data_IF_566069036310
#
_entry.id   IF_566069036310
#
_cell.length_a   1.000
_cell.length_b   1.000
_cell.length_c   1.000
_cell.angle_alpha   90.00
_cell.angle_beta   90.00
_cell.angle_gamma   90.00
#
_symmetry.space_group_name_H-M   'P 1'
#
loop_
_entity.id
_entity.type
_entity.pdbx_description
1 polymer ?
#
# COMPACT_ATOMS: atom_id res chain seq x y z
N UNK A 1 -20.11 -17.38 -67.53
CA UNK A 1 -21.21 -18.08 -67.86
C UNK A 1 -22.37 -19.28 -67.21
N UNK A 2 -23.04 -18.82 -66.47
CA UNK A 2 -24.71 -18.63 -66.82
C UNK A 2 -25.18 -19.69 -66.84
N UNK A 3 -25.76 -20.27 -65.57
CA UNK A 3 -27.30 -20.24 -64.94
C UNK A 3 -27.78 -21.58 -65.46
N UNK A 4 -29.04 -22.41 -65.15
CA UNK A 4 -29.93 -22.12 -64.12
C UNK A 4 -30.60 -23.06 -63.05
N UNK A 5 -31.64 -22.41 -62.44
CA UNK A 5 -32.57 -23.76 -61.11
C UNK A 5 -33.33 -24.36 -61.85
N UNK A 6 -34.28 -24.95 -61.06
CA UNK A 6 -35.55 -24.42 -60.26
C UNK A 6 -35.09 -25.60 -58.71
N UNK A 7 -36.43 -24.85 -57.99
CA UNK A 7 -37.74 -25.30 -56.94
C UNK A 7 -37.64 -26.64 -56.21
N UNK A 8 -37.71 -26.35 -54.76
CA UNK A 8 -38.84 -26.46 -53.74
C UNK A 8 -38.94 -26.24 -52.43
N UNK A 9 -39.46 -25.43 -51.86
CA UNK A 9 -40.36 -25.00 -50.65
C UNK A 9 -39.98 -26.10 -49.58
N UNK A 10 -41.03 -25.00 -48.51
CA UNK A 10 -41.78 -24.98 -46.84
C UNK A 10 -40.88 -25.52 -45.94
N UNK A 11 -40.66 -24.91 -45.02
CA UNK A 11 -41.62 -24.01 -43.89
C UNK A 11 -41.33 -22.72 -43.03
N UNK A 12 -42.56 -22.42 -42.68
CA UNK A 12 -42.02 -21.04 -41.93
C UNK A 12 -42.81 -21.54 -40.56
N UNK A 13 -41.46 -20.97 -39.53
CA UNK A 13 -42.02 -21.13 -38.22
C UNK A 13 -41.34 -20.28 -37.39
N UNK A 14 -42.61 -19.07 -37.15
CA UNK A 14 -42.66 -17.66 -36.69
C UNK A 14 -42.55 -18.02 -34.99
N UNK A 15 -41.20 -17.95 -33.98
CA UNK A 15 -41.47 -17.83 -32.55
C UNK A 15 -41.90 -16.67 -32.21
N UNK A 16 -42.91 -16.18 -31.80
CA UNK A 16 -42.90 -14.73 -31.32
C UNK A 16 -42.19 -14.55 -29.72
N UNK A 17 -41.76 -14.16 -29.34
CA UNK A 17 -40.60 -13.98 -28.09
C UNK A 17 -41.33 -12.74 -27.79
N UNK A 18 -42.25 -12.46 -26.78
CA UNK A 18 -42.67 -11.86 -25.70
C UNK A 18 -41.75 -11.21 -24.80
N UNK A 19 -41.34 -9.93 -24.78
CA UNK A 19 -40.57 -9.10 -24.19
C UNK A 19 -41.07 -8.42 -23.04
N UNK A 20 -40.79 -9.18 -21.92
CA UNK A 20 -41.74 -8.38 -20.73
C UNK A 20 -40.31 -7.34 -19.96
N UNK A 21 -40.94 -5.96 -20.22
CA UNK A 21 -40.16 -4.68 -19.73
C UNK A 21 -40.50 -4.37 -18.28
N UNK A 22 -38.93 -4.61 -17.13
CA UNK A 22 -38.89 -4.66 -16.06
C UNK A 22 -38.76 -2.75 -15.95
N UNK A 23 -39.26 -2.58 -14.36
CA UNK A 23 -39.52 -1.35 -14.34
C UNK A 23 -37.93 -1.02 -14.06
N UNK A 24 -37.78 0.53 -14.86
CA UNK A 24 -36.20 0.60 -14.55
C UNK A 24 -36.45 1.21 -12.64
N UNK A 25 -35.43 0.85 -11.75
CA UNK A 25 -35.12 1.88 -10.06
C UNK A 25 -34.67 3.14 -10.52
N UNK A 26 -35.38 4.23 -9.73
CA UNK A 26 -35.02 5.62 -9.98
C UNK A 26 -33.41 5.57 -9.58
N UNK A 27 -32.58 6.05 -10.60
CA UNK A 27 -31.08 6.50 -9.89
C UNK A 27 -30.96 6.95 -9.01
N UNK A 28 -30.76 6.52 -7.68
CA UNK A 28 -30.59 7.72 -6.41
C UNK A 28 -29.45 8.42 -6.84
N UNK A 29 -29.62 9.82 -7.18
CA UNK A 29 -28.20 10.52 -6.96
C UNK A 29 -27.55 10.82 -6.04
N UNK A 30 -26.66 10.00 -6.04
CA UNK A 30 -25.49 9.87 -4.95
C UNK A 30 -24.36 11.36 -5.21
N UNK A 31 -24.76 11.83 -4.32
CA UNK A 31 -23.98 13.42 -4.28
C UNK A 31 -22.40 13.07 -3.78
N UNK A 32 -21.65 13.19 -4.45
CA UNK A 32 -20.29 12.70 -4.93
C UNK A 32 -20.00 14.03 -3.54
N UNK A 33 -19.34 13.89 -2.30
CA UNK A 33 -18.87 14.76 -1.64
C UNK A 33 -17.44 15.59 -2.38
N UNK A 34 -17.38 16.91 -2.27
CA UNK A 34 -16.70 18.17 -2.84
C UNK A 34 -15.31 17.98 -1.95
N UNK A 35 -14.66 16.69 -1.77
CA UNK A 35 -13.45 16.16 -0.72
C UNK A 35 -12.69 16.53 -1.69
N UNK A 36 -11.68 17.78 -2.17
CA UNK A 36 -10.21 18.00 -3.20
C UNK A 36 -9.71 17.26 -2.02
N UNK A 37 -9.00 16.18 -1.94
CA UNK A 37 -7.63 15.73 -1.30
C UNK A 37 -6.58 16.23 -1.80
N UNK A 38 -5.46 16.48 -0.99
CA UNK A 38 -3.80 17.43 -1.13
C UNK A 38 -3.13 17.14 -0.33
N UNK A 39 -1.62 16.04 -0.89
CA UNK A 39 -0.65 15.89 -0.19
C UNK A 39 -0.40 17.19 0.83
N UNK A 40 0.03 17.26 1.63
CA UNK A 40 0.78 18.76 2.35
C UNK A 40 2.05 18.78 1.43
N UNK A 41 1.89 20.36 1.20
CA UNK A 41 3.32 20.60 0.38
C UNK A 41 4.47 20.45 1.14
N UNK A 42 6.13 20.66 0.55
CA UNK A 42 7.08 20.16 1.19
C UNK A 42 7.54 20.14 2.31
N UNK A 43 7.22 21.95 2.15
CA UNK A 43 7.84 22.55 3.26
C UNK A 43 6.67 22.69 4.48
N UNK A 44 5.59 21.72 4.43
CA UNK A 44 4.38 21.89 5.93
C UNK A 44 5.35 20.75 6.79
N UNK A 45 4.59 20.84 8.22
CA UNK A 45 5.36 20.33 9.05
C UNK A 45 4.52 19.74 10.12
N UNK A 46 4.62 18.47 10.50
CA UNK A 46 3.66 17.89 11.56
C UNK A 46 4.52 17.98 12.99
N UNK A 47 4.13 18.57 14.12
CA UNK A 47 4.98 18.17 15.58
C UNK A 47 6.31 18.98 15.28
N UNK A 48 6.62 19.98 14.58
CA UNK A 48 7.73 20.50 13.80
C UNK A 48 8.52 19.69 13.43
N UNK A 49 8.35 18.50 12.90
CA UNK A 49 8.96 17.65 11.48
C UNK A 49 8.19 17.25 10.19
N UNK A 50 9.50 18.00 9.22
CA UNK A 50 9.57 18.08 8.03
C UNK A 50 9.23 16.70 7.60
N UNK A 51 9.52 16.64 5.81
CA UNK A 51 9.48 15.08 5.11
C UNK A 51 10.50 14.51 5.48
N UNK A 52 12.06 15.21 5.52
CA UNK A 52 13.21 14.10 5.84
C UNK A 52 12.95 13.69 7.25
N UNK A 53 12.50 14.30 8.19
CA UNK A 53 12.82 13.57 9.37
C UNK A 53 11.49 12.88 9.59
N UNK A 54 10.37 13.13 8.97
CA UNK A 54 8.95 11.64 9.10
C UNK A 54 9.36 10.50 8.14
N UNK A 55 10.52 10.81 6.95
CA UNK A 55 11.24 9.24 6.17
C UNK A 55 11.69 8.93 6.86
N UNK A 56 12.74 9.69 7.91
CA UNK A 56 13.83 8.47 9.27
C UNK A 56 13.00 7.89 10.18
N UNK A 57 11.67 8.49 10.58
CA UNK A 57 11.25 7.74 11.78
C UNK A 57 10.39 6.74 10.92
N UNK A 58 9.86 6.65 9.36
CA UNK A 58 8.87 5.47 9.08
C UNK A 58 9.55 4.73 9.09
N UNK A 59 11.18 5.13 8.27
CA UNK A 59 12.16 3.61 8.55
C UNK A 59 12.18 2.85 9.80
N UNK A 60 12.78 3.87 10.83
CA UNK A 60 12.94 3.41 12.15
C UNK A 60 11.66 2.77 12.52
N UNK A 61 10.47 3.20 12.02
CA UNK A 61 8.96 2.65 12.39
C UNK A 61 8.94 1.31 11.62
N UNK A 62 9.03 0.71 10.22
CA UNK A 62 8.93 0.27 9.74
C UNK A 62 10.12 -1.44 9.61
N UNK A 63 11.42 -0.72 10.73
CA UNK A 63 12.30 -2.08 11.16
C UNK A 63 12.22 -2.17 12.41
N UNK A 64 11.37 -1.44 13.39
CA UNK A 64 10.77 -1.53 14.74
C UNK A 64 11.26 -3.14 14.67
N UNK A 65 10.56 -3.77 13.80
CA UNK A 65 9.67 -5.28 13.93
C UNK A 65 10.44 -6.04 13.56
N UNK A 66 11.20 -7.75 14.02
CA UNK A 66 11.72 -8.26 13.35
C UNK A 66 11.43 -9.01 11.98
N UNK A 67 12.65 -9.24 11.05
CA UNK A 67 12.09 -9.71 9.61
C UNK A 67 11.34 -11.18 9.84
N UNK A 68 9.72 -10.61 8.54
CA UNK A 68 8.95 -11.50 8.74
C UNK A 68 7.86 -10.90 9.15
N UNK A 69 8.25 -10.09 10.55
CA UNK A 69 6.84 -8.96 10.94
C UNK A 69 6.82 -7.68 10.73
N UNK A 70 7.14 -7.29 9.60
CA UNK A 70 7.97 -6.15 9.58
C UNK A 70 6.16 -5.47 8.78
N UNK A 71 5.76 -4.06 9.16
CA UNK A 71 4.57 -4.19 8.58
C UNK A 71 4.29 -3.54 6.48
N UNK A 72 5.63 -3.44 6.20
CA UNK A 72 5.88 -3.89 4.39
C UNK A 72 5.77 -5.35 4.44
N UNK A 73 5.78 -6.07 4.91
CA UNK A 73 5.31 -7.92 4.68
C UNK A 73 4.33 -8.01 5.17
N UNK A 74 3.23 -7.82 5.79
CA UNK A 74 2.02 -7.97 6.05
C UNK A 74 1.39 -7.26 4.99
N UNK A 75 0.54 -8.64 4.36
CA UNK A 75 -0.52 -8.36 3.19
C UNK A 75 -1.58 -7.55 3.46
N UNK A 76 -2.13 -7.61 4.95
CA UNK A 76 -3.72 -7.65 5.38
C UNK A 76 -3.80 -6.03 5.51
N UNK A 77 -2.79 -5.70 6.70
CA UNK A 77 -2.82 -4.60 7.39
C UNK A 77 -3.21 -4.70 8.59
N UNK A 78 -3.37 -6.08 8.88
CA UNK A 78 -3.69 -6.43 10.80
C UNK A 78 -2.93 -5.89 11.53
N UNK A 79 -1.71 -5.91 11.21
CA UNK A 79 -0.49 -5.16 12.20
C UNK A 79 -0.23 -3.48 12.02
N UNK A 80 -0.91 -2.83 11.25
CA UNK A 80 -0.91 -1.55 11.02
C UNK A 80 -0.80 -0.22 12.23
N UNK A 81 -1.47 -0.98 13.01
CA UNK A 81 -1.13 -0.44 14.39
C UNK A 81 0.04 -0.44 15.52
N UNK A 82 0.87 -1.52 15.04
CA UNK A 82 2.07 -2.02 15.74
C UNK A 82 3.02 -0.72 16.03
N UNK A 83 3.59 -0.26 17.02
CA UNK A 83 4.52 0.61 17.23
C UNK A 83 4.51 1.71 16.51
N UNK A 84 2.70 2.03 16.25
CA UNK A 84 2.57 3.57 16.12
C UNK A 84 2.22 4.30 17.15
N UNK A 85 2.79 5.64 17.54
CA UNK A 85 3.19 6.87 18.09
C UNK A 85 3.26 8.21 17.66
N UNK A 86 2.44 9.09 18.64
CA UNK A 86 2.61 10.90 17.58
C UNK A 86 1.00 11.00 17.12
N UNK A 87 1.33 12.03 16.49
CA UNK A 87 0.42 12.79 15.70
C UNK A 87 0.01 12.12 14.07
N UNK A 88 1.48 11.17 14.14
CA UNK A 88 1.37 11.27 12.51
C UNK A 88 1.27 9.26 12.63
N UNK A 89 0.60 8.99 11.59
CA UNK A 89 0.21 7.60 11.58
C UNK A 89 0.82 7.07 10.24
N UNK A 90 1.71 5.99 10.12
CA UNK A 90 2.62 5.65 9.36
C UNK A 90 1.79 4.41 8.60
N UNK A 91 1.95 4.77 7.11
CA UNK A 91 1.09 3.12 6.16
C UNK A 91 2.47 2.93 5.83
N UNK A 92 2.48 1.76 5.52
CA UNK A 92 3.69 0.82 4.93
C UNK A 92 3.70 0.49 3.18
N UNK A 93 4.23 0.83 3.11
CA UNK A 93 3.97 0.01 1.67
C UNK A 93 4.19 -1.47 0.97
N UNK A 94 4.81 -1.71 0.17
CA UNK A 94 5.29 -3.17 -0.57
C UNK A 94 7.06 -3.08 -0.48
N UNK A 95 7.53 -4.46 0.05
CA UNK A 95 9.06 -4.50 -0.77
C UNK A 95 9.34 -4.62 -2.28
N UNK A 96 10.23 -3.86 -2.55
CA UNK A 96 10.60 -4.20 -4.21
C UNK A 96 9.62 -4.51 -5.02
N UNK A 97 9.06 -5.63 -5.07
CA UNK A 97 7.86 -6.23 -6.59
C UNK A 97 6.76 -6.54 -5.98
N UNK A 98 5.36 -6.00 -5.06
CA UNK A 98 4.80 -6.53 -4.68
C UNK A 98 3.48 -5.89 -4.22
N UNK A 99 2.48 -6.93 -4.56
CA UNK A 99 0.72 -6.31 -4.35
C UNK A 99 0.20 -6.43 -2.83
N UNK A 100 -0.76 -5.51 -2.13
CA UNK A 100 -1.10 -5.85 -1.44
C UNK A 100 -2.86 -5.19 -1.09
N UNK A 101 -3.44 -5.53 -0.13
CA UNK A 101 -4.67 -5.20 0.46
C UNK A 101 -4.81 -5.25 1.41
N UNK A 102 -4.92 -4.01 2.30
CA UNK A 102 -4.59 -3.45 3.40
C UNK A 102 -5.82 -2.78 4.41
N UNK A 103 -6.41 -3.54 4.80
CA UNK A 103 -7.38 -2.95 6.26
C UNK A 103 -6.71 -2.24 7.43
N UNK A 104 -7.17 -0.94 7.69
CA UNK A 104 -6.36 -0.68 8.68
C UNK A 104 -7.29 0.66 9.75
N UNK A 105 -7.33 -0.02 10.68
CA UNK A 105 -8.32 1.89 11.55
C UNK A 105 -7.28 2.49 11.76
N UNK A 106 -7.73 3.78 11.89
CA UNK A 106 -6.21 4.72 11.92
C UNK A 106 -7.02 5.31 12.86
N UNK A 107 -6.59 6.07 14.22
CA UNK A 107 -7.19 7.03 15.13
C UNK A 107 -7.69 8.38 14.59
N UNK A 108 -8.82 9.24 15.12
CA UNK A 108 -9.20 9.99 14.27
C UNK A 108 -7.91 11.42 14.35
N UNK A 109 -7.76 12.59 13.69
CA UNK A 109 -6.78 13.09 14.01
C UNK A 109 -5.14 12.79 13.94
N UNK A 110 -5.12 12.03 13.06
CA UNK A 110 -3.54 11.52 12.96
C UNK A 110 -3.53 12.01 11.38
N UNK A 111 -2.41 12.56 11.09
CA UNK A 111 -1.93 12.62 9.31
C UNK A 111 -1.29 11.52 9.18
N UNK A 112 -1.13 11.16 8.27
CA UNK A 112 -0.78 9.85 7.11
C UNK A 112 0.50 9.61 6.66
N UNK A 113 1.71 9.56 7.10
CA UNK A 113 2.72 9.28 6.20
C UNK A 113 3.21 8.19 5.41
N UNK A 114 3.47 8.09 4.25
CA UNK A 114 3.89 6.49 3.66
C UNK A 114 4.39 6.90 2.53
N UNK A 115 5.05 5.78 1.89
CA UNK A 115 6.22 6.10 0.99
C UNK A 115 5.10 5.89 -0.51
N UNK A 116 5.71 6.19 -1.47
CA UNK A 116 5.12 5.88 -3.18
C UNK A 116 6.55 4.92 -3.58
N UNK A 117 7.59 5.86 -4.04
CA UNK A 117 8.47 5.02 -4.89
C UNK A 117 10.11 5.54 -3.94
N UNK A 118 10.38 4.96 -3.00
CA UNK A 118 11.67 5.42 -1.98
C UNK A 118 12.76 4.13 -1.70
N UNK A 119 13.96 5.00 -1.71
CA UNK A 119 14.77 3.58 -1.45
C UNK A 119 15.72 4.11 -0.14
N UNK A 120 16.35 2.85 0.73
CA UNK A 120 16.82 2.99 1.98
C UNK A 120 18.51 2.68 1.31
N UNK A 121 19.44 3.37 1.18
CA UNK A 121 20.96 2.85 1.42
C UNK A 121 21.19 2.97 2.71
N UNK A 122 22.14 1.91 3.17
CA UNK A 122 22.91 1.65 4.63
C UNK A 122 24.00 0.85 4.51
N UNK A 123 24.74 0.83 5.35
CA UNK A 123 26.35 0.02 5.86
C UNK A 123 25.67 -1.31 6.22
N UNK A 124 26.29 -2.11 5.97
CA UNK A 124 26.25 -3.72 6.25
C UNK A 124 27.69 -3.72 7.29
N UNK A 125 27.28 -5.27 7.93
CA UNK A 125 28.66 -5.71 8.30
C UNK A 125 29.97 -6.20 7.85
N UNK A 126 30.62 -5.76 7.75
CA UNK A 126 31.87 -5.87 6.94
C UNK A 126 32.23 -4.90 5.58
N UNK A 127 30.97 -4.29 5.50
CA UNK A 127 31.34 -3.54 4.42
C UNK A 127 30.51 -2.01 4.58
N UNK A 128 30.97 -0.87 5.21
CA UNK A 128 30.74 0.31 5.75
C UNK A 128 30.73 1.18 4.73
N UNK A 129 29.70 1.81 4.13
CA UNK A 129 30.06 3.16 3.46
C UNK A 129 29.79 4.21 4.01
N UNK A 130 30.60 5.32 3.83
CA UNK A 130 30.09 6.85 3.93
C UNK A 130 28.38 7.52 3.97
N UNK A 131 28.55 8.22 4.55
CA UNK A 131 27.01 9.01 4.41
C UNK A 131 27.16 9.39 3.37
N UNK A 132 28.26 9.74 2.67
CA UNK A 132 27.82 10.71 1.14
C UNK A 132 27.55 9.64 -0.22
N UNK A 133 28.16 8.55 -0.14
CA UNK A 133 28.24 7.30 -0.76
C UNK A 133 26.39 7.17 -0.72
N UNK A 134 26.28 6.85 0.51
CA UNK A 134 25.13 6.28 0.25
C UNK A 134 24.12 7.27 0.33
N UNK A 135 24.21 8.64 0.30
CA UNK A 135 23.22 9.97 -0.01
C UNK A 135 23.25 9.82 -1.79
N UNK A 136 24.34 9.38 -2.16
CA UNK A 136 24.24 9.44 -3.38
C UNK A 136 23.80 8.34 -4.14
N UNK A 137 23.94 7.12 -3.59
CA UNK A 137 23.20 5.69 -4.08
C UNK A 137 21.62 5.81 -3.74
N UNK A 138 21.53 6.33 -2.91
CA UNK A 138 19.25 6.57 -2.45
C UNK A 138 19.19 7.26 -3.47
N UNK A 139 19.64 8.44 -3.25
CA UNK A 139 19.18 9.39 -5.05
C UNK A 139 19.39 9.16 -6.24
N UNK A 140 20.34 8.13 -6.43
CA UNK A 140 20.22 7.17 -8.12
C UNK A 140 19.28 6.89 -8.02
N UNK A 141 18.84 5.86 -6.91
CA UNK A 141 17.60 4.76 -7.08
C UNK A 141 16.14 5.78 -7.16
N UNK A 142 16.55 6.77 -6.18
CA UNK A 142 15.13 7.39 -6.13
C UNK A 142 14.98 8.54 -7.67
N UNK A 143 15.72 8.44 -8.24
CA UNK A 143 15.41 9.46 -9.35
C UNK A 143 15.41 8.40 -10.98
N UNK A 144 15.23 7.31 -10.68
CA UNK A 144 15.10 5.99 -11.59
C UNK A 144 13.74 6.60 -12.39
N UNK A 145 13.50 6.11 -13.35
CA UNK A 145 12.30 6.65 -14.24
C UNK A 145 11.12 5.52 -14.13
N UNK A 146 10.18 6.15 -13.24
CA UNK A 146 8.71 5.46 -13.42
C UNK A 146 7.36 6.23 -13.74
N UNK A 147 6.35 5.33 -13.78
CA UNK A 147 5.01 6.05 -13.45
C UNK A 147 4.18 5.57 -12.44
N UNK A 148 3.55 6.58 -11.65
CA UNK A 148 2.74 6.32 -10.37
C UNK A 148 1.46 6.62 -10.71
N UNK A 149 0.72 5.99 -9.52
CA UNK A 149 -0.65 7.04 -9.56
C UNK A 149 -1.02 6.55 -8.13
N UNK A 150 -1.44 7.82 -7.41
CA UNK A 150 -1.62 7.62 -6.02
C UNK A 150 -2.90 8.34 -6.08
N UNK A 151 -4.03 7.79 -5.35
CA UNK A 151 -5.18 7.85 -5.41
C UNK A 151 -5.68 8.04 -4.28
N UNK A 152 -6.58 8.80 -3.38
CA UNK A 152 -7.43 8.75 -2.40
C UNK A 152 -8.65 9.15 -2.77
N UNK A 153 -9.93 8.34 -1.80
CA UNK A 153 -10.91 8.20 -2.82
C UNK A 153 -11.17 8.70 -4.12
N UNK A 154 -11.23 8.44 -5.11
CA UNK A 154 -11.10 8.89 -6.43
C UNK A 154 -10.17 9.71 -7.01
N UNK A 155 -10.05 10.92 -5.75
CA UNK A 155 -9.06 12.00 -6.09
C UNK A 155 -7.22 11.62 -5.88
N UNK A 156 -7.05 12.38 -7.05
CA UNK A 156 -5.33 11.97 -7.47
C UNK A 156 -4.54 12.38 -6.76
N UNK A 157 -3.94 12.17 -6.18
CA UNK A 157 -2.31 13.12 -5.24
C UNK A 157 -1.41 12.83 -6.00
N UNK A 158 -0.59 14.07 -5.43
CA UNK A 158 1.10 14.08 -6.00
C UNK A 158 1.80 13.73 -5.14
N UNK A 159 2.88 12.69 -5.01
CA UNK A 159 3.81 12.96 -3.76
C UNK A 159 4.62 13.82 -4.15
N UNK A 160 5.34 14.11 -3.10
CA UNK A 160 6.72 14.88 -2.84
C UNK A 160 7.74 14.00 -2.71
N UNK A 161 8.91 14.73 -3.73
CA UNK A 161 10.30 14.26 -3.28
C UNK A 161 10.58 14.51 -2.20
N UNK A 162 11.18 13.44 -1.39
CA UNK A 162 12.36 14.07 -0.11
C UNK A 162 13.66 13.11 0.17
N UNK A 163 14.45 13.56 0.44
CA UNK A 163 15.62 12.82 1.15
C UNK A 163 16.12 13.27 2.45
N UNK A 164 16.51 12.24 3.18
CA UNK A 164 17.11 12.47 4.49
C UNK A 164 18.41 13.92 4.11
N UNK A 165 18.19 14.72 5.91
CA UNK A 165 19.42 15.80 5.60
C UNK A 165 20.75 15.05 6.08
N UNK A 166 20.99 14.24 7.09
CA UNK A 166 21.69 13.28 7.23
C UNK A 166 21.94 11.91 7.50
N UNK A 167 23.14 11.01 7.26
CA UNK A 167 22.56 9.65 8.18
C UNK A 167 21.81 9.16 9.12
N UNK A 168 21.16 8.45 9.12
CA UNK A 168 20.58 7.65 10.43
C UNK A 168 20.93 6.34 10.41
N UNK A 169 20.27 5.83 12.00
CA UNK A 169 20.38 4.77 12.30
C UNK A 169 19.12 4.23 11.57
N UNK A 170 18.47 3.19 10.91
CA UNK A 170 17.23 2.91 10.75
C UNK A 170 16.70 2.05 11.42
N UNK A 171 17.73 1.17 12.19
CA UNK A 171 17.53 -0.15 13.04
C UNK A 171 17.94 0.87 14.29
N UNK A 172 17.75 1.87 15.07
CA UNK A 172 18.05 2.18 16.23
C UNK A 172 16.68 2.12 17.10
N UNK A 173 15.77 1.80 16.43
CA UNK A 173 14.14 1.53 17.47
C UNK A 173 14.70 0.10 17.77
N UNK A 174 15.07 -0.38 16.89
CA UNK A 174 15.10 -2.41 16.35
C UNK A 174 15.42 -2.64 18.18
N UNK A 175 14.38 -3.15 18.35
CA UNK A 175 14.59 -4.02 20.09
C UNK A 175 14.99 -5.42 20.31
N UNK A 176 15.36 -5.72 19.21
CA UNK A 176 15.41 -7.36 18.90
C UNK A 176 16.94 -7.48 18.87
N UNK A 177 17.57 -8.78 19.47
CA UNK A 177 18.86 -8.87 19.72
C UNK A 177 20.06 -9.14 18.59
N UNK A 178 18.70 -9.50 17.52
CA UNK A 178 19.69 -10.32 15.86
C UNK A 178 20.55 -8.71 15.14
N UNK A 179 19.79 -7.41 15.89
CA UNK A 179 20.31 -6.27 15.41
C UNK A 179 20.83 -5.35 16.23
N UNK A 180 21.74 -5.29 16.44
CA UNK A 180 22.22 -4.29 17.58
C UNK A 180 22.10 -2.92 17.08
N UNK A 181 22.09 -2.07 17.92
CA UNK A 181 22.26 -0.55 17.17
C UNK A 181 23.67 -0.39 17.12
N UNK A 182 23.33 0.56 15.36
CA UNK A 182 24.38 0.70 14.84
C UNK A 182 25.28 0.10 13.74
N UNK A 183 24.57 -1.58 13.59
CA UNK A 183 25.11 -2.51 12.94
C UNK A 183 25.09 -2.29 11.57
N UNK A 184 23.60 -1.43 10.95
CA UNK A 184 23.68 -0.83 9.83
C UNK A 184 23.14 0.90 9.61
N UNK A 185 23.91 1.00 10.22
CA UNK A 185 24.70 2.64 10.70
C UNK A 185 25.86 3.01 9.75
N UNK A 186 25.89 3.69 8.91
CA UNK A 186 24.85 5.16 8.45
C UNK A 186 24.05 4.67 7.35
N UNK A 187 22.38 5.00 7.69
CA UNK A 187 21.84 4.84 6.50
C UNK A 187 20.79 6.45 6.27
N UNK A 188 20.99 5.72 5.05
CA UNK A 188 20.12 7.60 4.06
C UNK A 188 19.31 6.81 3.33
N UNK A 189 18.10 7.75 3.29
CA UNK A 189 16.63 7.83 2.06
C UNK A 189 16.56 8.84 1.72
N UNK A 190 16.07 8.47 0.63
CA UNK A 190 15.48 9.40 -0.93
C UNK A 190 13.89 8.87 -1.47
N UNK A 191 13.60 9.73 -1.66
CA UNK A 191 12.31 8.99 -2.52
C UNK A 191 10.91 9.93 -3.16
N UNK A 192 9.94 9.88 -3.34
CA UNK A 192 8.65 10.27 -3.33
C UNK A 192 7.59 9.77 -2.13
N UNK A 193 7.36 10.56 -1.49
CA UNK A 193 6.56 10.45 -0.45
C UNK A 193 5.38 11.04 0.00
N UNK A 194 4.39 10.47 0.47
CA UNK A 194 3.44 11.43 0.89
C UNK A 194 2.80 11.73 2.31
N UNK A 195 2.57 13.10 2.40
CA UNK A 195 2.11 13.44 3.80
C UNK A 195 0.59 13.74 3.78
N UNK A 196 -0.51 13.32 4.42
CA UNK A 196 -1.68 13.81 4.05
C UNK A 196 -1.87 14.56 5.48
N UNK A 197 -3.35 15.68 5.47
CA UNK A 197 -3.73 16.07 6.34
C UNK A 197 -4.73 14.88 7.26
N UNK A 198 -5.08 15.07 8.32
CA UNK A 198 -5.86 14.19 9.04
C UNK A 198 -7.21 13.88 8.27
N UNK A 199 -7.43 12.49 7.71
CA UNK A 199 -8.79 12.03 7.40
C UNK A 199 -10.01 12.55 8.09
N UNK A 200 -11.52 12.93 7.41
CA UNK A 200 -12.12 12.72 8.43
C UNK A 200 -12.62 11.17 8.70
N UNK A 201 -13.23 11.51 9.87
CA UNK A 201 -14.21 9.89 10.50
C UNK A 201 -14.93 9.10 9.18
N UNK A 202 -14.82 8.13 9.31
CA UNK A 202 -15.35 7.14 7.93
C UNK A 202 -14.23 6.22 7.61
N UNK A 203 -14.61 5.68 5.98
CA UNK A 203 -13.82 4.49 5.45
C UNK A 203 -13.65 5.15 4.51
N UNK A 204 -12.20 5.43 4.19
CA UNK A 204 -11.87 5.96 2.96
C UNK A 204 -10.29 4.60 2.20
N UNK A 205 -10.53 5.03 1.07
CA UNK A 205 -9.31 4.27 -0.07
C UNK A 205 -8.49 4.89 -0.43
N UNK A 206 -7.59 4.56 -0.45
CA UNK A 206 -5.87 4.87 -0.58
C UNK A 206 -5.19 4.04 -1.79
N UNK A 207 -5.11 4.09 -2.83
CA UNK A 207 -4.61 2.91 -3.83
C UNK A 207 -3.22 4.08 -4.18
N UNK A 208 -2.44 3.07 -4.09
CA UNK A 208 -0.85 3.46 -4.73
C UNK A 208 -0.48 2.55 -6.05
N UNK A 209 0.26 2.84 -6.87
CA UNK A 209 0.88 2.41 -8.23
C UNK A 209 2.01 2.85 -8.27
N UNK A 210 3.10 2.29 -8.21
CA UNK A 210 4.71 3.05 -8.92
C UNK A 210 5.45 1.71 -9.25
N UNK A 211 5.73 1.97 -10.80
CA UNK A 211 5.87 1.14 -11.66
C UNK A 211 7.40 1.44 -12.96
N UNK A 212 8.95 1.10 -12.48
CA UNK A 212 9.83 1.31 -13.33
C UNK A 212 9.60 1.29 -14.48
N UNK A 213 9.98 2.39 -15.63
CA UNK A 213 9.24 2.38 -16.86
C UNK A 213 10.53 1.96 -17.44
N UNK A 214 11.82 1.67 -17.22
CA UNK A 214 12.90 1.10 -17.69
C UNK A 214 13.05 0.17 -17.82
N UNK A 215 13.65 -1.07 -18.80
CA UNK A 215 14.07 -1.83 -19.24
C UNK A 215 15.57 -2.09 -18.79
N UNK A 216 15.98 -2.49 -17.84
CA UNK A 216 17.73 -2.65 -17.79
C UNK A 216 18.01 -3.34 -16.67
N UNK A 217 19.00 -4.45 -17.17
CA UNK A 217 19.15 -5.68 -16.13
C UNK A 217 18.22 -6.36 -15.08
N UNK A 218 17.32 -7.57 -15.75
CA UNK A 218 16.73 -7.94 -15.00
C UNK A 218 16.69 -8.55 -13.57
N UNK A 219 17.51 -7.80 -13.07
CA UNK A 219 17.40 -7.69 -11.32
C UNK A 219 16.80 -6.50 -11.06
N UNK A 220 15.67 -7.34 -11.00
CA UNK A 220 14.41 -6.26 -9.98
C UNK A 220 13.97 -5.38 -10.63
N UNK A 221 12.99 -5.66 -11.78
CA UNK A 221 12.13 -4.25 -11.67
C UNK A 221 11.39 -4.00 -10.87
N UNK A 222 10.99 -2.67 -10.16
CA UNK A 222 10.35 -2.50 -8.86
C UNK A 222 8.67 -2.15 -10.22
N UNK A 223 7.57 -3.01 -9.27
CA UNK A 223 6.50 -2.85 -9.28
C UNK A 223 5.62 -2.81 -8.40
N UNK A 224 4.96 -1.64 -7.81
CA UNK A 224 4.19 -1.81 -6.81
C UNK A 224 2.68 -1.32 -6.81
N UNK A 225 1.75 -2.44 -6.40
CA UNK A 225 0.22 -1.95 -5.99
C UNK A 225 -0.22 -2.50 -4.91
N UNK A 226 -0.61 -1.87 -3.74
CA UNK A 226 -0.94 -1.69 -3.04
C UNK A 226 -2.40 -0.67 -2.63
N UNK A 227 -3.49 -1.71 -1.88
CA UNK A 227 -4.67 -0.17 -1.35
C UNK A 227 -4.52 -0.59 -0.07
N UNK A 228 -5.15 0.55 0.40
CA UNK A 228 -5.95 0.85 1.82
C UNK A 228 -7.04 0.99 1.72
N UNK A 229 -7.78 0.16 2.79
CA UNK A 229 -9.13 0.61 3.35
C UNK A 229 -8.69 1.27 4.73
N UNK A 230 -8.75 2.25 4.66
CA UNK A 230 -8.91 2.80 6.04
C UNK A 230 -9.84 3.66 7.20
N UNK A 231 -10.31 2.79 7.82
CA UNK A 231 -11.25 2.85 9.15
C UNK A 231 -10.90 3.78 10.07
N UNK A 232 -11.21 5.30 9.76
CA UNK A 232 -11.08 6.28 10.43
C UNK A 232 -11.98 6.76 11.34
N UNK A 233 -11.41 6.44 13.09
CA UNK A 233 -12.39 6.67 14.10
C UNK A 233 -12.86 5.10 14.43
N UNK A 234 -13.08 4.19 13.42
CA UNK A 234 -13.40 2.98 13.70
C UNK A 234 -12.67 2.54 15.41
N UNK A 235 -13.64 1.35 15.70
CA UNK A 235 -13.00 0.80 16.48
C UNK A 235 -12.30 -0.63 15.68
N UNK A 236 -10.52 -0.60 16.73
CA UNK A 236 -10.02 -2.01 15.88
C UNK A 236 -10.31 -2.85 15.83
N UNK A 237 -10.63 -3.42 14.63
CA UNK A 237 -11.20 -4.93 14.30
C UNK A 237 -10.26 -5.58 15.11
N UNK A 238 -10.81 -6.20 16.15
CA UNK A 238 -10.81 -7.52 17.06
C UNK A 238 -10.82 -8.55 16.16
N UNK A 239 -9.29 -9.12 15.75
CA UNK A 239 -9.07 -10.49 14.83
C UNK A 239 -10.33 -12.03 15.49
N UNK A 240 -11.44 -11.68 14.57
CA UNK A 240 -12.54 -12.91 15.20
C UNK A 240 -11.57 -14.09 15.00
N UNK A 241 -11.11 -14.47 15.99
CA UNK A 241 -10.69 -15.75 16.67
C UNK A 241 -11.34 -16.88 16.01
N UNK A 242 -10.96 -17.41 14.61
CA UNK A 242 -11.54 -19.02 13.87
C UNK A 242 -11.74 -20.26 14.65
N UNK A 243 -12.44 -20.28 15.50
CA UNK A 243 -12.84 -21.00 16.44
C UNK A 243 -12.57 -22.26 15.70
N UNK A 244 -11.42 -23.42 15.82
CA UNK A 244 -11.26 -24.81 14.95
C UNK A 244 -13.15 -25.33 15.03
N UNK A 245 -13.44 -26.23 14.09
CA UNK A 245 -14.55 -26.70 14.09
C UNK A 245 -14.31 -28.16 14.96
N UNK A 246 -15.64 -28.29 15.52
CA UNK A 246 -15.22 -29.13 16.81
C UNK A 246 -14.72 -30.37 16.23
N UNK A 247 -14.33 -31.65 16.47
CA UNK A 247 -13.42 -32.73 15.83
C UNK A 247 -15.32 -33.88 15.82
N UNK A 248 -15.26 -34.19 14.39
CA UNK A 248 -16.28 -34.71 14.39
C UNK A 248 -15.98 -36.44 15.21
N UNK A 249 -17.10 -36.55 15.81
CA UNK A 249 -17.47 -37.23 16.85
C UNK A 249 -17.85 -39.19 15.11
N UNK A 250 -16.87 -39.72 14.82
CA UNK A 250 -16.88 -40.97 14.14
C UNK A 250 -17.23 -42.06 15.79
N UNK A 251 -18.44 -42.53 15.49
CA UNK A 251 -18.63 -43.06 16.39
C UNK A 251 -18.92 -44.74 15.86
N UNK A 252 -18.43 -45.33 17.03
CA UNK A 252 -18.87 -47.25 17.06
C UNK A 252 -18.32 -48.00 15.90
N UNK A 253 -17.54 -48.47 16.35
CA UNK A 253 -17.46 -50.00 16.74
C UNK A 253 -17.44 -51.12 15.65
N UNK A 254 -16.50 -51.80 15.13
CA UNK A 254 -17.35 -53.20 14.96
C UNK A 254 -15.85 -53.94 15.11
N UNK A 255 -15.86 -55.07 16.14
CA UNK A 255 -14.85 -55.98 16.52
C UNK A 255 -15.21 -57.40 15.02
N UNK A 256 -14.13 -57.71 14.60
CA UNK A 256 -13.98 -59.44 14.19
C UNK A 256 -12.44 -59.52 14.51
#
# INVERSE_FOLDING_TARGET
>A
MSASLPFAAAMLAAALAATVAAPAAPAGTSATPDTTFAALPLDAKVEGRGYPELAEAWWRWAYRQRDGMRPTQDPTGAQCHVGQTGTVWFLAGTPGTGTANRRCTVPEGRHLFLPVHVALEYSVPGRRRDCATLRTAAGEVASRPLTYRVELDGALLAPVRSASRDCFDAYADAGHDDVPPGLYAPASTDGLWLLLPPLSKGTHRLVVEARQTAAGAARSRFDQQFTYTLDVGGKPVEAEGETPPPPEDDAEVITL
#
